data_IF_430768846123
#
_entry.id   IF_430768846123
#
_cell.length_a   1.000
_cell.length_b   1.000
_cell.length_c   1.000
_cell.angle_alpha   90.00
_cell.angle_beta   90.00
_cell.angle_gamma   90.00
#
_symmetry.space_group_name_H-M   'P 1'
#
loop_
_entity.id
_entity.type
_entity.pdbx_description
1 polymer ?
#
# COMPACT_ATOMS: atom_id res chain seq x y z
N UNK A 1 11.38 15.96 -14.70
CA UNK A 1 10.22 15.76 -15.30
C UNK A 1 8.54 15.00 -14.57
N UNK A 2 7.75 15.29 -14.01
CA UNK A 2 6.73 15.32 -13.20
C UNK A 2 6.35 13.84 -12.59
N UNK A 3 7.15 13.54 -11.39
CA UNK A 3 6.49 12.62 -10.95
C UNK A 3 5.38 12.78 -10.13
N UNK A 4 4.68 13.60 -10.61
CA UNK A 4 3.32 14.09 -9.40
C UNK A 4 2.24 13.63 -9.71
N UNK A 5 1.72 12.45 -10.96
CA UNK A 5 0.36 12.25 -10.94
C UNK A 5 0.23 10.93 -10.06
N UNK A 6 0.78 10.55 -8.80
CA UNK A 6 0.81 8.60 -8.33
C UNK A 6 0.74 9.13 -6.64
N UNK A 7 0.62 10.35 -6.05
CA UNK A 7 0.31 10.02 -4.84
C UNK A 7 -0.97 10.70 -4.15
N UNK A 8 -1.81 9.67 -3.53
CA UNK A 8 -3.06 8.89 -2.60
C UNK A 8 -3.32 9.91 -2.30
N UNK A 9 -4.67 10.62 -2.72
CA UNK A 9 -5.27 11.86 -1.82
C UNK A 9 -4.53 13.12 -1.93
N UNK A 10 -3.78 13.44 -3.19
CA UNK A 10 -2.49 14.55 -3.44
C UNK A 10 -3.30 15.80 -3.23
N UNK A 11 -4.78 16.05 -3.69
CA UNK A 11 -5.57 17.43 -3.70
C UNK A 11 -5.49 17.72 -2.30
N UNK A 12 -5.46 17.53 -1.42
CA UNK A 12 -6.14 17.42 -0.08
C UNK A 12 -4.88 17.47 0.97
N UNK A 13 -4.02 16.57 0.67
CA UNK A 13 -2.83 16.66 1.83
C UNK A 13 -1.73 17.60 1.46
N UNK A 14 -1.44 18.04 2.61
CA UNK A 14 -0.26 19.02 2.85
C UNK A 14 1.67 18.16 2.51
N UNK A 15 2.31 18.99 2.01
CA UNK A 15 3.65 18.29 2.00
C UNK A 15 3.95 17.43 3.56
N UNK A 16 3.83 18.10 4.23
CA UNK A 16 4.43 17.70 5.66
C UNK A 16 3.31 16.10 5.94
N UNK A 17 2.08 16.14 5.74
CA UNK A 17 1.43 14.56 5.59
C UNK A 17 1.48 13.68 4.83
N UNK A 18 2.44 14.08 3.66
CA UNK A 18 3.34 13.30 2.83
C UNK A 18 4.42 12.90 2.98
N UNK A 19 4.79 13.33 4.30
CA UNK A 19 6.87 12.48 4.51
C UNK A 19 6.92 11.54 5.23
N UNK A 20 7.52 10.63 4.80
CA UNK A 20 7.54 9.23 4.60
C UNK A 20 7.79 9.05 6.09
N UNK A 21 8.66 9.61 6.89
CA UNK A 21 9.09 9.61 7.97
C UNK A 21 7.87 9.67 9.43
N UNK A 22 6.78 11.01 9.12
CA UNK A 22 5.70 11.13 10.15
C UNK A 22 4.80 10.30 9.81
N UNK A 23 4.64 10.25 8.51
CA UNK A 23 2.97 9.72 8.14
C UNK A 23 3.02 8.60 8.99
N UNK A 24 1.67 8.21 8.99
CA UNK A 24 1.06 6.82 9.64
C UNK A 24 0.41 5.34 8.72
N UNK A 25 0.34 6.22 7.80
CA UNK A 25 -0.17 5.21 6.74
C UNK A 25 0.94 5.53 5.53
N UNK A 26 0.95 3.93 5.04
CA UNK A 26 1.53 4.19 3.60
C UNK A 26 1.21 2.99 2.65
N UNK A 27 0.67 3.62 1.52
CA UNK A 27 -0.04 3.05 0.11
C UNK A 27 1.21 2.70 -0.05
N UNK A 28 1.14 1.39 -0.69
CA UNK A 28 2.10 0.31 -1.59
C UNK A 28 1.49 0.18 -2.72
N UNK A 29 1.40 1.10 -4.15
CA UNK A 29 1.28 0.25 -5.28
C UNK A 29 1.72 -0.78 -5.62
N UNK A 30 1.00 -2.11 -5.98
CA UNK A 30 1.26 -3.32 -6.10
C UNK A 30 1.05 -3.61 -7.50
N UNK A 31 1.55 -3.07 -9.16
CA UNK A 31 0.38 -3.21 -10.09
C UNK A 31 0.52 -5.16 -10.60
N UNK A 32 0.62 -5.80 -9.76
CA UNK A 32 0.95 -7.24 -9.92
C UNK A 32 -0.55 -8.23 -11.11
N UNK A 33 -0.12 -8.69 -12.28
CA UNK A 33 -1.21 -9.10 -12.93
C UNK A 33 -0.43 -10.24 -13.82
N UNK A 34 0.32 -11.74 -12.80
CA UNK A 34 0.84 -12.21 -13.71
C UNK A 34 0.08 -13.99 -13.42
N UNK A 35 -1.08 -14.47 -12.59
CA UNK A 35 -1.40 -15.02 -12.02
C UNK A 35 -3.15 -15.01 -12.09
N UNK A 36 -3.64 -14.08 -12.69
CA UNK A 36 -4.83 -13.85 -12.63
C UNK A 36 -5.62 -15.02 -13.28
N UNK A 37 -6.93 -15.74 -12.52
CA UNK A 37 -7.61 -16.72 -13.07
C UNK A 37 -8.95 -16.01 -13.90
N UNK A 38 -9.06 -14.99 -14.12
CA UNK A 38 -10.13 -14.61 -15.42
C UNK A 38 -9.89 -12.91 -15.61
N UNK A 39 -10.07 -12.72 -16.58
CA UNK A 39 -10.18 -11.49 -17.07
C UNK A 39 -8.19 -10.95 -17.02
N UNK A 40 -8.46 -9.68 -17.60
CA UNK A 40 -7.51 -8.91 -17.53
C UNK A 40 -7.69 -7.23 -17.37
N UNK A 41 -6.48 -6.86 -16.38
CA UNK A 41 -6.18 -4.93 -16.52
C UNK A 41 -6.19 -4.66 -14.66
N UNK A 42 -5.83 -6.13 -13.88
CA UNK A 42 -6.22 -5.96 -12.47
C UNK A 42 -4.82 -4.88 -12.44
N UNK A 43 -3.60 -4.80 -13.22
CA UNK A 43 -2.64 -4.06 -12.85
C UNK A 43 -2.48 -2.80 -13.05
N UNK A 44 -3.76 -2.50 -13.77
CA UNK A 44 -4.46 -1.01 -13.72
C UNK A 44 -5.22 -0.44 -12.26
N UNK A 45 -5.67 -1.31 -11.56
CA UNK A 45 -5.70 -1.03 -10.48
C UNK A 45 -5.20 0.02 -9.24
N UNK A 46 -4.42 -0.07 -8.82
CA UNK A 46 -3.48 1.13 -7.77
C UNK A 46 -3.37 2.27 -8.51
N UNK A 47 -2.75 2.34 -9.84
CA UNK A 47 -2.87 3.49 -10.50
C UNK A 47 -4.49 4.31 -10.25
N UNK A 48 -5.42 3.61 -11.02
CA UNK A 48 -6.70 3.90 -10.96
C UNK A 48 -7.32 4.65 -9.31
N UNK A 49 -6.80 3.75 -8.85
CA UNK A 49 -7.75 4.00 -7.13
C UNK A 49 -6.57 5.15 -6.67
N UNK A 50 -5.60 5.70 -7.06
CA UNK A 50 -4.75 6.63 -6.47
C UNK A 50 -5.12 7.84 -7.05
N UNK A 51 -5.67 7.59 -8.49
CA UNK A 51 -6.06 8.69 -9.22
C UNK A 51 -7.72 9.22 -8.71
N UNK A 52 -8.26 8.23 -8.36
CA UNK A 52 -9.62 8.34 -7.87
C UNK A 52 -9.78 9.43 -6.24
N UNK A 53 -8.93 8.72 -5.68
CA UNK A 53 -8.68 9.23 -4.49
C UNK A 53 -8.55 10.77 -4.94
N UNK A 54 -8.14 11.28 -5.53
CA UNK A 54 -8.03 12.85 -5.51
C UNK A 54 -9.60 13.61 -5.56
N UNK A 55 -10.49 12.85 -5.78
CA UNK A 55 -12.29 13.36 -5.65
C UNK A 55 -12.54 13.19 -4.23
N UNK A 56 -11.78 12.54 -3.19
CA UNK A 56 -12.38 12.51 -1.85
C UNK A 56 -11.88 13.11 -1.12
N UNK A 57 -12.67 13.80 -0.32
CA UNK A 57 -12.53 14.86 1.05
C UNK A 57 -11.84 14.91 2.30
N UNK A 58 -11.03 15.72 2.66
CA UNK A 58 -10.10 15.32 3.77
C UNK A 58 -11.33 14.79 5.16
N UNK A 59 -12.49 15.32 5.19
CA UNK A 59 -13.34 15.70 6.27
C UNK A 59 -14.66 14.47 6.13
N UNK A 60 -14.59 13.65 6.77
CA UNK A 60 -15.50 12.04 6.83
C UNK A 60 -16.98 12.28 7.60
N UNK A 61 -17.08 13.41 7.63
CA UNK A 61 -18.09 13.72 8.14
C UNK A 61 -18.16 13.51 9.79
N UNK A 62 -17.30 13.10 10.40
CA UNK A 62 -16.53 13.14 12.33
C UNK A 62 -15.12 13.40 12.49
N UNK A 63 -14.46 13.18 11.00
CA UNK A 63 -13.31 13.20 11.53
C UNK A 63 -12.30 13.87 10.54
N UNK A 64 -10.96 14.17 10.20
CA UNK A 64 -10.35 13.80 9.31
C UNK A 64 -8.99 12.80 9.41
N UNK A 65 -9.12 11.85 8.86
CA UNK A 65 -7.98 10.63 9.21
C UNK A 65 -6.68 10.86 8.60
N UNK A 66 -7.03 11.58 6.96
CA UNK A 66 -5.72 11.87 6.85
C UNK A 66 -4.82 12.93 7.14
N UNK A 67 -4.97 13.63 8.56
CA UNK A 67 -4.13 14.14 9.46
C UNK A 67 -3.32 13.66 10.06
N UNK A 68 -3.32 12.17 10.20
CA UNK A 68 -2.29 11.47 10.71
C UNK A 68 -1.03 10.49 9.61
N UNK A 69 -1.07 11.91 8.80
CA UNK A 69 -0.07 11.81 7.10
C UNK A 69 -0.57 10.37 6.57
N UNK A 70 -0.38 10.52 4.93
CA UNK A 70 -0.63 9.41 4.31
C UNK A 70 0.65 9.79 3.00
N UNK A 71 1.87 8.90 3.58
CA UNK A 71 3.01 8.49 2.05
C UNK A 71 2.78 7.62 1.35
N UNK A 72 2.75 7.93 -0.09
CA UNK A 72 2.35 6.89 -1.17
C UNK A 72 3.73 6.74 -1.46
N UNK A 73 4.09 5.35 -1.35
CA UNK A 73 5.81 4.35 -1.94
C UNK A 73 5.68 4.59 -3.38
N UNK A 74 6.68 4.76 -4.35
CA UNK A 74 6.80 4.69 -5.56
C UNK A 74 6.28 3.22 -6.33
N UNK A 75 6.06 3.15 -6.90
CA UNK A 75 4.69 2.27 -7.93
C UNK A 75 5.76 0.92 -8.00
N UNK A 76 5.28 -0.15 -7.22
CA UNK A 76 6.41 -1.40 -7.03
C UNK A 76 6.83 -2.23 -8.71
N UNK A 77 7.60 -2.01 -9.18
CA UNK A 77 8.02 -2.88 -10.14
C UNK A 77 7.91 -4.49 -10.22
N UNK A 78 6.75 -4.69 -10.98
CA UNK A 78 6.42 -6.57 -11.42
C UNK A 78 7.21 -6.77 -12.84
N UNK A 79 8.14 -6.52 -12.96
CA UNK A 79 8.66 -7.39 -14.54
C UNK A 79 9.94 -8.24 -13.93
N UNK A 80 9.82 -8.74 -12.93
CA UNK A 80 10.47 -9.77 -12.21
C UNK A 80 10.08 -10.72 -11.41
N UNK A 81 10.63 -11.99 -11.85
CA UNK A 81 10.05 -13.13 -11.20
C UNK A 81 9.02 -13.02 -10.09
N UNK A 82 7.76 -13.65 -9.87
CA UNK A 82 6.90 -13.85 -9.29
C UNK A 82 7.55 -13.77 -7.43
N UNK A 83 8.73 -14.89 -7.22
CA UNK A 83 8.65 -14.79 -5.59
C UNK A 83 9.72 -13.74 -5.59
N UNK A 84 10.60 -12.78 -6.52
CA UNK A 84 11.36 -11.43 -5.96
C UNK A 84 10.00 -10.85 -5.78
N UNK A 85 9.31 -10.24 -6.25
CA UNK A 85 8.34 -9.32 -6.10
C UNK A 85 7.35 -9.96 -5.05
N UNK A 86 7.27 -11.03 -4.46
CA UNK A 86 6.56 -11.04 -3.41
C UNK A 86 7.73 -10.97 -2.12
N UNK A 87 8.76 -11.24 -2.32
CA UNK A 87 9.38 -10.51 -1.45
C UNK A 87 10.16 -8.94 -1.32
N UNK A 88 9.76 -8.42 -2.14
CA UNK A 88 9.80 -6.94 -2.43
C UNK A 88 8.64 -6.68 -1.67
N UNK A 89 7.44 -6.80 -1.63
CA UNK A 89 5.99 -6.79 -0.87
C UNK A 89 6.34 -6.42 0.22
N UNK A 90 6.75 -8.08 0.79
CA UNK A 90 7.37 -8.35 2.69
C UNK A 90 7.87 -7.45 3.17
N UNK A 91 9.25 -7.06 2.33
CA UNK A 91 10.28 -6.03 2.80
C UNK A 91 9.57 -4.78 3.09
N UNK A 92 8.97 -4.10 2.49
CA UNK A 92 7.90 -3.14 2.22
C UNK A 92 7.48 -2.91 3.80
N UNK A 93 6.11 -4.07 3.58
CA UNK A 93 5.18 -4.27 4.37
C UNK A 93 5.56 -4.43 6.07
N UNK A 94 6.90 -4.75 5.92
CA UNK A 94 7.66 -5.39 7.58
C UNK A 94 8.29 -3.88 7.58
N UNK A 95 9.32 -3.03 6.91
CA UNK A 95 9.64 -2.06 7.13
C UNK A 95 8.68 -0.83 8.00
N UNK A 96 7.43 -0.93 7.48
CA UNK A 96 6.65 -0.05 8.14
C UNK A 96 6.00 -0.56 8.65
N UNK A 97 5.46 -1.80 8.72
CA UNK A 97 5.08 -2.52 10.19
C UNK A 97 6.01 -2.02 11.50
N UNK A 98 7.45 -2.30 11.13
CA UNK A 98 8.08 -2.53 12.30
C UNK A 98 8.45 -0.95 12.94
N UNK A 99 7.97 0.77 12.57
CA UNK A 99 8.10 1.47 12.51
C UNK A 99 6.60 1.96 13.50
N UNK A 100 5.71 1.14 13.65
CA UNK A 100 4.40 1.30 14.38
C UNK A 100 3.69 1.77 13.49
N UNK A 101 3.90 1.51 11.79
CA UNK A 101 3.11 2.17 10.84
C UNK A 101 2.30 1.32 10.04
N UNK A 102 1.07 1.96 9.52
CA UNK A 102 0.13 1.12 9.04
C UNK A 102 0.19 1.29 7.12
N UNK A 103 0.52 -0.45 7.16
CA UNK A 103 1.01 -0.66 5.12
C UNK A 103 -0.57 -0.57 4.78
N UNK A 104 -0.71 -0.18 3.70
CA UNK A 104 -2.06 -0.27 3.11
C UNK A 104 -1.22 -0.74 1.41
N UNK A 105 -1.66 -1.96 1.32
CA UNK A 105 -1.22 -2.57 -0.35
C UNK A 105 -2.57 -2.49 -1.16
N UNK A 106 -2.24 -1.08 -2.55
CA UNK A 106 -3.28 -1.79 -3.29
C UNK A 106 -2.67 -2.41 -4.52
N UNK A 107 -3.35 -3.69 -4.58
CA UNK A 107 -2.86 -4.79 -5.14
C UNK A 107 -3.62 -4.42 -6.58
N UNK A 108 -3.05 -5.01 -7.72
CA UNK A 108 -4.02 -5.94 -8.62
C UNK A 108 -4.28 -7.26 -8.15
N UNK A 109 -3.70 -8.20 -8.21
CA UNK A 109 -4.23 -9.99 -7.69
C UNK A 109 -3.97 -10.07 -6.27
N UNK A 110 -4.74 -11.06 -6.16
CA UNK A 110 -4.96 -11.17 -4.63
C UNK A 110 -3.94 -11.71 -4.56
N UNK A 111 -3.18 -12.44 -5.06
CA UNK A 111 -1.74 -13.51 -4.34
C UNK A 111 -0.61 -11.84 -3.74
N UNK A 112 -0.56 -10.95 -4.19
CA UNK A 112 0.11 -9.56 -3.13
C UNK A 112 -0.52 -9.88 -1.86
N UNK A 113 -1.42 -10.27 -1.47
CA UNK A 113 -1.92 -10.69 0.15
C UNK A 113 -0.95 -11.12 1.19
N UNK A 114 -0.48 -12.51 0.14
CA UNK A 114 0.51 -13.41 0.79
C UNK A 114 1.67 -12.45 0.88
N UNK A 115 2.43 -11.51 0.60
CA UNK A 115 3.72 -11.14 0.39
C UNK A 115 3.47 -9.87 1.45
N UNK A 116 2.53 -9.55 1.99
CA UNK A 116 1.71 -8.21 2.45
C UNK A 116 1.82 -8.81 3.76
N UNK A 117 0.76 -9.81 4.02
CA UNK A 117 0.71 -10.79 5.69
C UNK A 117 2.34 -11.16 6.15
N UNK A 118 3.32 -11.49 5.13
CA UNK A 118 4.48 -12.42 5.53
C UNK A 118 4.94 -11.38 5.93
N UNK A 119 5.16 -9.87 5.26
CA UNK A 119 5.73 -8.75 5.96
C UNK A 119 5.02 -8.00 7.33
N UNK A 120 4.46 -7.90 7.25
CA UNK A 120 3.62 -7.56 8.58
C UNK A 120 4.10 -8.55 9.63
N UNK A 121 3.39 -9.83 9.44
CA UNK A 121 3.73 -11.01 10.75
C UNK A 121 5.20 -10.41 11.31
N UNK A 122 6.48 -10.95 10.06
CA UNK A 122 7.74 -10.34 10.40
C UNK A 122 8.45 -8.91 11.12
N UNK A 123 7.58 -7.84 10.64
CA UNK A 123 7.66 -6.38 10.78
C UNK A 123 7.06 -6.25 12.49
N UNK A 124 5.95 -7.04 13.07
CA UNK A 124 4.98 -6.94 14.82
C UNK A 124 6.08 -8.22 15.14
N UNK A 125 6.82 -8.68 14.79
CA UNK A 125 8.17 -9.66 15.68
C UNK A 125 7.24 -10.56 16.19
N UNK A 126 5.64 -11.00 15.31
CA UNK A 126 4.95 -11.70 15.95
C UNK A 126 5.55 -13.47 15.80
N UNK A 127 5.46 -14.48 16.73
CA UNK A 127 5.81 -15.49 17.39
C UNK A 127 5.00 -16.86 17.24
N UNK A 128 4.10 -16.31 17.20
CA UNK A 128 2.91 -17.36 16.43
C UNK A 128 1.96 -17.25 15.46
N UNK A 129 1.30 -17.82 14.46
CA UNK A 129 0.47 -17.27 13.30
C UNK A 129 -1.05 -16.92 14.32
N UNK A 130 -1.40 -17.22 15.33
CA UNK A 130 -2.60 -17.07 15.81
C UNK A 130 -2.32 -15.74 16.57
N UNK A 131 -1.14 -15.02 16.16
CA UNK A 131 -1.13 -13.61 16.39
C UNK A 131 -2.01 -12.94 15.82
N UNK A 132 -2.05 -13.41 14.41
CA UNK A 132 -2.34 -12.64 13.48
C UNK A 132 -4.38 -12.78 12.81
N UNK A 133 -5.59 -12.43 12.48
CA UNK A 133 -6.27 -12.28 12.41
C UNK A 133 -6.61 -11.83 10.50
N UNK A 134 -7.07 -12.33 9.67
CA UNK A 134 -7.47 -12.26 8.43
C UNK A 134 -8.66 -12.25 8.64
N UNK A 135 -9.63 -10.86 7.55
CA UNK A 135 -10.78 -11.19 7.73
C UNK A 135 -10.56 -10.76 6.24
N UNK A 136 -11.95 -11.18 5.60
CA UNK A 136 -12.11 -11.21 4.03
C UNK A 136 -13.63 -11.10 3.35
#
# INVERSE_FOLDING_TARGET
MNNNKNIFLKSELSNQEQDQETSKFHIIPVPLEKTVSYGKGTSKGPESIIYASNELERYTGKSEPCSEGIFTHPMLDCNMPLKDIMSNIGNLTKEVSSKNKIPITLGGEHSVTYGAVNGIFEGLNLKQKNEIGIIQ
#
